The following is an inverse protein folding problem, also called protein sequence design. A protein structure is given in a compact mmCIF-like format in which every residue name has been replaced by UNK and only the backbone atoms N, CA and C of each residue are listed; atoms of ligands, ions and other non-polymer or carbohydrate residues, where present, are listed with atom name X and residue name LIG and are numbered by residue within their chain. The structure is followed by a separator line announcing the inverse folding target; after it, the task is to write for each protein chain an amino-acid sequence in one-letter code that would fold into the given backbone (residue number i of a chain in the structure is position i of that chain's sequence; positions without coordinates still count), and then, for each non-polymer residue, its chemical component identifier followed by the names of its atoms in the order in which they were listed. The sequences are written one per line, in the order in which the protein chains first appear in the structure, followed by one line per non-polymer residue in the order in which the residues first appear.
data_IF_428331475943
#
_entry.id   IF_428331475943
#
_cell.length_a   1.000
_cell.length_b   1.000
_cell.length_c   1.000
_cell.angle_alpha   90.00
_cell.angle_beta   90.00
_cell.angle_gamma   90.00
#
_symmetry.space_group_name_H-M   'P 1'
#
loop_
_entity.id
_entity.type
_entity.pdbx_description
1 polymer ?
#
# COMPACT_ATOMS: atom_id res chain seq x y z
N UNK A 1 26.21 -10.57 -11.01
CA UNK A 1 25.34 -9.92 -10.39
C UNK A 1 24.32 -10.00 -9.26
N UNK A 2 25.02 -9.58 -8.05
CA UNK A 2 24.36 -9.86 -6.97
C UNK A 2 22.63 -9.41 -7.21
N UNK A 3 21.24 -10.32 -7.12
CA UNK A 3 20.16 -9.53 -7.31
C UNK A 3 19.51 -9.33 -5.67
N UNK A 4 19.56 -8.39 -4.87
CA UNK A 4 18.68 -8.18 -3.78
C UNK A 4 17.03 -8.38 -3.83
N UNK A 5 16.77 -8.64 -3.04
CA UNK A 5 15.09 -8.90 -2.45
C UNK A 5 14.95 -8.01 -1.71
N UNK A 6 13.67 -7.49 -1.30
CA UNK A 6 12.58 -6.62 -0.12
C UNK A 6 13.33 -6.69 0.76
N UNK A 7 14.18 -7.95 0.97
CA UNK A 7 14.55 -8.45 2.82
C UNK A 7 15.81 -7.46 2.84
N UNK A 8 16.67 -7.41 2.09
CA UNK A 8 18.59 -7.26 1.99
C UNK A 8 18.58 -5.67 2.08
N UNK A 9 17.59 -5.13 1.79
CA UNK A 9 17.40 -3.61 2.67
C UNK A 9 16.29 -2.40 2.39
N UNK A 10 16.22 -1.47 3.12
CA UNK A 10 15.84 -0.48 3.29
C UNK A 10 14.52 0.15 2.06
N UNK A 11 13.73 0.16 2.09
CA UNK A 11 13.26 1.20 0.86
C UNK A 11 12.23 1.52 1.71
N UNK A 12 11.90 2.75 0.60
CA UNK A 12 10.70 4.10 0.55
C UNK A 12 9.81 3.66 0.56
N UNK A 13 8.65 3.30 1.08
CA UNK A 13 7.60 3.05 0.32
C UNK A 13 6.15 4.30 1.09
N UNK A 14 5.84 5.32 -0.36
CA UNK A 14 4.95 6.28 -0.25
C UNK A 14 3.72 5.77 -0.45
N UNK A 15 2.64 6.72 -0.11
CA UNK A 15 1.25 6.57 -0.46
C UNK A 15 0.85 7.76 -0.68
N UNK A 16 0.74 8.60 -2.62
CA UNK A 16 0.23 9.84 -2.12
C UNK A 16 -1.42 9.32 -1.89
N UNK A 17 -2.27 10.53 -1.72
CA UNK A 17 -3.75 10.33 -1.72
C UNK A 17 -4.04 11.59 -1.81
N UNK A 18 -5.20 11.48 -2.76
CA UNK A 18 -5.73 13.15 -3.42
C UNK A 18 -7.13 12.87 -2.86
N UNK A 19 -7.99 14.07 -3.04
CA UNK A 19 -9.54 13.60 -3.27
C UNK A 19 -10.00 13.12 -4.82
N UNK A 20 -8.83 13.17 -5.45
CA UNK A 20 -9.13 12.32 -6.70
C UNK A 20 -8.29 10.95 -7.28
N UNK A 21 -7.32 10.43 -6.55
CA UNK A 21 -6.79 9.49 -6.57
C UNK A 21 -5.84 9.02 -5.27
N UNK A 22 -5.53 7.55 -5.07
CA UNK A 22 -4.29 7.27 -4.33
C UNK A 22 -3.44 6.44 -5.27
N UNK A 23 -1.93 6.61 -5.14
CA UNK A 23 -1.22 6.38 -5.70
C UNK A 23 0.18 5.44 -5.20
N UNK A 24 0.69 4.57 -5.32
CA UNK A 24 1.82 3.50 -4.60
C UNK A 24 2.77 3.70 -5.13
N UNK A 25 4.00 3.95 -4.49
CA UNK A 25 5.59 4.02 -4.92
C UNK A 25 6.20 3.06 -4.09
N UNK A 26 7.62 2.69 -4.46
CA UNK A 26 8.81 2.09 -3.76
C UNK A 26 9.76 2.96 -4.29
N UNK A 27 10.60 3.63 -3.73
CA UNK A 27 12.07 3.71 -4.23
C UNK A 27 11.32 4.85 -5.22
N UNK A 28 10.66 5.75 -5.23
CA UNK A 28 10.16 6.87 -6.61
C UNK A 28 9.66 6.45 -7.48
N UNK A 29 9.45 4.77 -8.03
CA UNK A 29 8.98 4.21 -8.87
C UNK A 29 7.36 4.16 -7.95
N UNK A 30 6.33 4.35 -8.95
CA UNK A 30 4.77 4.26 -9.15
C UNK A 30 4.40 2.78 -9.12
N UNK A 31 3.69 2.22 -8.68
CA UNK A 31 3.16 0.24 -9.16
C UNK A 31 1.82 0.21 -9.32
N UNK A 32 0.99 1.36 -8.13
CA UNK A 32 -0.42 1.10 -8.21
C UNK A 32 -0.82 2.89 -8.31
N UNK A 33 -2.23 2.95 -9.01
CA UNK A 33 -2.71 3.85 -8.93
C UNK A 33 -4.38 3.62 -9.16
N UNK A 34 -5.49 4.10 -8.09
CA UNK A 34 -6.56 3.95 -8.88
C UNK A 34 -7.36 5.37 -8.19
N UNK A 35 -8.43 5.53 -9.25
CA UNK A 35 -9.11 6.55 -9.56
C UNK A 35 -9.95 6.55 -8.54
N UNK A 36 -9.98 7.45 -7.65
CA UNK A 36 -11.71 7.27 -6.12
C UNK A 36 -12.97 7.59 -7.02
N UNK A 37 -12.90 8.62 -7.83
CA UNK A 37 -14.04 8.99 -8.50
C UNK A 37 -15.28 7.68 -8.62
N UNK A 38 -14.64 6.42 -8.78
CA UNK A 38 -15.25 5.42 -9.37
C UNK A 38 -16.83 5.55 -8.36
N UNK A 39 -16.85 5.70 -7.44
CA UNK A 39 -17.69 5.59 -6.48
C UNK A 39 -18.34 6.78 -5.84
N UNK A 40 -19.79 7.44 -5.39
CA UNK A 40 -20.34 8.37 -5.19
C UNK A 40 -20.04 8.58 -3.64
N UNK A 41 -19.30 10.23 -3.64
CA UNK A 41 -18.17 10.69 -2.84
C UNK A 41 -18.85 10.47 -1.06
N UNK A 42 -19.92 10.32 -0.77
CA UNK A 42 -20.76 9.96 0.73
C UNK A 42 -20.77 8.65 0.77
N UNK A 43 -20.51 7.47 -0.27
CA UNK A 43 -20.33 6.36 -0.08
C UNK A 43 -19.14 5.79 0.17
N UNK A 44 -18.20 6.64 -0.42
CA UNK A 44 -16.45 6.17 -0.87
C UNK A 44 -15.91 6.44 0.40
N UNK A 45 -15.43 5.53 1.23
CA UNK A 45 -14.93 5.34 2.19
C UNK A 45 -13.26 6.48 2.10
N UNK A 46 -13.14 6.34 1.14
CA UNK A 46 -11.43 7.23 0.67
C UNK A 46 -11.63 8.69 0.84
N UNK A 47 -12.95 8.78 1.27
CA UNK A 47 -13.04 10.43 1.50
C UNK A 47 -13.29 10.77 3.02
N UNK A 48 -13.12 9.68 3.77
CA UNK A 48 -13.46 9.74 5.42
C UNK A 48 -12.02 9.51 6.23
N UNK A 49 -11.41 10.22 7.32
CA UNK A 49 -10.56 10.17 7.82
C UNK A 49 -10.12 8.71 8.28
N UNK A 50 -8.67 8.87 8.29
CA UNK A 50 -8.18 6.94 8.25
C UNK A 50 -7.07 7.62 9.03
N UNK A 51 -6.31 6.41 10.32
CA UNK A 51 -5.44 5.97 10.32
C UNK A 51 -4.33 5.31 10.15
N UNK A 52 -2.99 5.45 10.32
CA UNK A 52 -1.85 4.64 9.69
C UNK A 52 -1.56 3.18 10.75
N UNK A 53 -2.15 1.89 10.12
CA UNK A 53 -1.32 1.07 10.78
C UNK A 53 -0.28 0.28 10.64
N UNK A 54 0.22 -0.23 11.49
CA UNK A 54 1.97 -0.89 11.40
C UNK A 54 1.89 -2.14 12.01
N UNK A 55 2.02 -3.26 10.83
CA UNK A 55 1.36 -4.39 12.08
C UNK A 55 3.04 -5.50 11.67
N UNK A 56 3.34 -6.61 11.70
CA UNK A 56 4.27 -7.88 11.73
C UNK A 56 3.60 -8.87 12.01
N UNK A 57 2.79 -9.73 10.67
CA UNK A 57 1.52 -10.56 11.61
C UNK A 57 2.66 -12.17 11.12
N UNK A 58 2.78 -12.84 11.33
CA UNK A 58 2.95 -14.65 11.75
C UNK A 58 2.74 -15.54 11.12
N UNK A 59 2.23 -16.13 10.09
CA UNK A 59 1.21 -16.90 9.70
C UNK A 59 -0.20 -16.38 8.66
N UNK A 60 -0.72 -17.42 8.87
CA UNK A 60 -2.62 -16.80 8.21
C UNK A 60 -2.74 -17.42 7.45
N UNK A 61 -4.38 -17.19 6.75
CA UNK A 61 -5.04 -18.09 5.57
C UNK A 61 -4.07 -17.76 4.58
N UNK A 62 -3.62 -16.19 4.24
CA UNK A 62 -2.88 -15.90 3.45
C UNK A 62 -1.40 -16.13 2.78
N UNK A 63 -0.69 -16.03 4.57
CA UNK A 63 0.63 -16.19 3.93
C UNK A 63 1.05 -17.48 4.31
N UNK A 64 -0.04 -18.61 4.63
CA UNK A 64 0.66 -19.92 4.98
C UNK A 64 1.17 -20.67 6.36
N UNK A 65 1.04 -21.49 6.64
CA UNK A 65 1.80 -21.83 7.95
C UNK A 65 3.49 -21.10 8.19
N UNK A 66 3.71 -20.49 8.79
CA UNK A 66 5.31 -19.94 9.33
C UNK A 66 6.09 -21.64 9.80
N UNK A 67 7.04 -22.18 8.73
CA UNK A 67 8.05 -23.24 8.23
C UNK A 67 8.83 -23.05 9.94
#
# INVERSE_FOLDING_TARGET
MITLTFGDELHIHVVEWTPESIRFYVDEKRHHEFDINVVDKELNPFHKPHYLIMNLAVGGAWAGEPG
#
